data_IF_434175955800
#
_entry.id   IF_434175955800
#
_cell.length_a   1.000
_cell.length_b   1.000
_cell.length_c   1.000
_cell.angle_alpha   90.00
_cell.angle_beta   90.00
_cell.angle_gamma   90.00
#
_symmetry.space_group_name_H-M   'P 1'
#
loop_
_entity.id
_entity.type
_entity.pdbx_description
1 polymer ?
#
# COMPACT_ATOMS: atom_id res chain seq x y z
N UNK A 1 -16.30 20.39 1.90
CA UNK A 1 -17.00 20.57 2.87
C UNK A 1 -18.32 20.07 1.71
N UNK A 2 -19.81 19.40 1.94
CA UNK A 2 -20.74 19.63 1.76
C UNK A 2 -22.17 19.33 2.24
N UNK A 3 -23.16 19.80 2.22
CA UNK A 3 -24.68 19.50 3.50
C UNK A 3 -25.16 19.04 2.32
N UNK A 4 -25.65 17.99 3.22
CA UNK A 4 -26.92 17.19 2.24
C UNK A 4 -28.49 17.19 3.33
N UNK A 5 -29.60 17.23 3.17
CA UNK A 5 -30.85 17.26 3.20
C UNK A 5 -31.12 15.97 3.99
N UNK A 6 -32.76 16.03 4.49
CA UNK A 6 -32.84 14.78 5.54
C UNK A 6 -32.95 13.87 4.49
N UNK A 7 -33.19 14.25 3.29
CA UNK A 7 -32.87 12.63 2.64
C UNK A 7 -32.24 12.31 1.87
N UNK A 8 -30.31 12.65 2.01
CA UNK A 8 -29.35 12.29 1.65
C UNK A 8 -29.20 13.24 0.41
N UNK A 9 -29.45 14.23 0.19
CA UNK A 9 -29.63 14.98 -1.41
C UNK A 9 -28.60 16.57 -1.06
N UNK A 10 -27.38 15.83 -1.52
CA UNK A 10 -26.43 16.98 -1.05
C UNK A 10 -26.83 18.29 -1.95
N UNK A 11 -26.98 19.47 -1.30
CA UNK A 11 -27.48 20.79 -2.01
C UNK A 11 -26.50 21.87 -1.36
N UNK A 12 -25.22 21.93 -1.12
CA UNK A 12 -24.26 22.56 -1.22
C UNK A 12 -23.06 22.09 -1.30
N UNK A 13 -21.95 22.66 -1.98
CA UNK A 13 -20.93 22.15 -1.59
C UNK A 13 -19.68 24.01 -1.92
N UNK A 14 -18.71 23.16 -1.20
CA UNK A 14 -17.49 23.96 -0.79
C UNK A 14 -16.78 24.13 -2.09
N UNK A 15 -15.92 25.76 -2.50
CA UNK A 15 -14.69 25.51 -3.40
C UNK A 15 -13.99 24.28 -3.03
N UNK A 16 -13.52 23.95 -2.14
CA UNK A 16 -12.20 22.77 -1.79
C UNK A 16 -12.91 21.51 -2.39
N UNK A 17 -14.30 21.09 -2.30
CA UNK A 17 -14.95 20.23 -2.59
C UNK A 17 -14.93 19.79 -4.23
N UNK A 18 -15.10 21.20 -4.80
CA UNK A 18 -14.90 21.32 -6.48
C UNK A 18 -13.59 21.00 -7.03
N UNK A 19 -12.29 21.26 -6.09
CA UNK A 19 -10.90 21.77 -6.52
C UNK A 19 -10.48 20.50 -6.37
N UNK A 20 -10.70 19.35 -5.55
CA UNK A 20 -10.33 18.28 -5.12
C UNK A 20 -11.58 17.49 -6.50
N UNK A 21 -12.82 17.52 -6.53
CA UNK A 21 -13.56 16.46 -7.33
C UNK A 21 -13.26 16.48 -8.89
N UNK A 22 -12.26 17.70 -9.07
CA UNK A 22 -12.10 18.29 -10.56
C UNK A 22 -13.42 18.05 -11.18
N UNK A 23 -14.80 17.71 -10.97
CA UNK A 23 -15.67 17.51 -11.34
C UNK A 23 -16.15 19.32 -11.95
N UNK A 24 -16.84 18.99 -13.43
CA UNK A 24 -17.31 20.26 -13.39
C UNK A 24 -18.60 20.71 -12.93
N UNK A 25 -18.89 21.82 -12.36
CA UNK A 25 -20.39 22.07 -11.72
C UNK A 25 -21.59 21.93 -12.33
N UNK A 26 -21.85 21.44 -13.74
CA UNK A 26 -23.07 21.07 -14.48
C UNK A 26 -23.88 20.33 -15.10
N UNK A 27 -22.87 19.12 -13.30
CA UNK A 27 -23.60 17.69 -13.11
C UNK A 27 -25.10 18.13 -12.41
N UNK A 28 -26.11 18.20 -13.03
CA UNK A 28 -27.47 18.75 -12.51
C UNK A 28 -28.10 17.26 -12.25
N UNK A 29 -28.37 16.87 -10.72
CA UNK A 29 -29.12 15.69 -10.54
C UNK A 29 -28.84 15.19 -8.44
N UNK A 30 -29.58 14.60 -8.44
CA UNK A 30 -30.20 14.23 -6.75
C UNK A 30 -28.68 13.00 -6.70
N UNK A 31 -28.17 12.82 -7.25
CA UNK A 31 -26.67 11.96 -7.16
C UNK A 31 -25.44 12.05 -7.74
N UNK A 32 -25.63 13.79 -8.32
CA UNK A 32 -24.67 14.03 -9.79
C UNK A 32 -23.39 13.58 -8.81
N UNK A 33 -23.05 13.80 -7.60
CA UNK A 33 -21.56 13.71 -7.25
C UNK A 33 -21.30 12.03 -6.66
N UNK A 34 -22.35 10.98 -6.97
CA UNK A 34 -21.80 9.52 -7.13
C UNK A 34 -21.41 9.26 -8.49
N UNK A 35 -21.82 10.23 -9.27
CA UNK A 35 -20.92 9.74 -10.56
C UNK A 35 -20.05 10.45 -10.93
N UNK A 36 -19.33 11.13 -9.61
CA UNK A 36 -17.70 11.50 -9.75
C UNK A 36 -16.86 10.48 -9.58
N UNK A 37 -17.42 9.53 -8.64
CA UNK A 37 -16.87 8.29 -7.96
C UNK A 37 -16.11 7.00 -8.84
N UNK A 38 -15.16 6.31 -8.56
CA UNK A 38 -15.10 5.24 -9.65
C UNK A 38 -16.10 4.22 -9.06
N UNK A 39 -15.86 3.33 -10.48
CA UNK A 39 -17.25 2.53 -10.11
C UNK A 39 -17.24 1.01 -9.72
N UNK A 40 -15.38 1.50 -9.07
CA UNK A 40 -15.08 -0.08 -8.29
C UNK A 40 -15.61 0.36 -6.52
N UNK A 41 -15.42 1.77 -6.26
CA UNK A 41 -15.80 2.19 -5.04
C UNK A 41 -17.19 2.71 -5.21
N UNK A 42 -18.03 2.89 -5.82
CA UNK A 42 -19.16 3.39 -5.85
C UNK A 42 -20.15 2.21 -4.60
N UNK A 43 -20.29 0.91 -4.85
CA UNK A 43 -20.85 0.17 -4.17
C UNK A 43 -21.06 -0.12 -2.55
N UNK A 44 -19.10 0.33 -2.04
CA UNK A 44 -19.12 0.75 -0.98
C UNK A 44 -19.26 2.23 -0.10
N UNK A 45 -19.05 2.69 -1.20
CA UNK A 45 -19.95 4.22 -0.85
C UNK A 45 -21.42 4.26 -0.62
N UNK A 46 -21.85 3.54 -1.53
CA UNK A 46 -23.18 3.91 -0.86
C UNK A 46 -24.03 2.88 -0.33
N UNK A 47 -23.40 1.78 0.64
CA UNK A 47 -23.61 1.11 1.79
C UNK A 47 -23.30 1.78 2.69
N UNK A 48 -21.99 2.65 2.77
CA UNK A 48 -22.05 3.38 3.55
C UNK A 48 -23.01 4.60 3.96
N UNK A 49 -23.25 5.56 3.05
CA UNK A 49 -24.60 6.54 2.67
C UNK A 49 -25.38 6.02 3.19
N UNK A 50 -25.78 4.89 2.90
CA UNK A 50 -27.38 4.12 3.22
C UNK A 50 -27.43 3.86 4.52
N UNK A 51 -26.20 3.19 5.02
CA UNK A 51 -26.60 2.98 6.38
C UNK A 51 -26.02 4.65 7.32
N UNK A 52 -25.40 5.56 6.87
CA UNK A 52 -25.81 6.91 7.34
C UNK A 52 -27.48 7.65 7.91
N UNK A 53 -27.96 7.26 6.58
CA UNK A 53 -29.43 7.33 6.42
C UNK A 53 -30.42 6.65 7.21
N UNK A 54 -30.23 5.24 7.18
CA UNK A 54 -30.92 4.33 8.18
C UNK A 54 -30.63 4.30 9.61
N UNK A 55 -29.67 4.03 9.73
CA UNK A 55 -28.79 3.93 11.16
C UNK A 55 -28.64 5.56 12.00
N UNK A 56 -28.88 6.61 11.02
CA UNK A 56 -28.65 7.65 11.43
C UNK A 56 -27.00 7.56 12.30
N UNK A 57 -26.04 7.28 11.72
CA UNK A 57 -24.79 7.04 12.09
C UNK A 57 -23.55 8.42 11.47
N UNK A 58 -22.39 8.62 12.16
CA UNK A 58 -21.38 9.13 11.64
C UNK A 58 -21.35 8.29 10.97
N UNK A 59 -20.52 8.55 9.68
CA UNK A 59 -20.11 7.81 8.66
C UNK A 59 -18.21 8.19 8.16
N UNK A 60 -17.10 7.18 7.55
CA UNK A 60 -16.15 7.58 7.35
C UNK A 60 -15.57 6.66 6.21
N UNK A 61 -15.69 7.09 5.19
CA UNK A 61 -15.34 6.24 3.69
C UNK A 61 -13.92 7.21 3.21
N UNK A 62 -12.92 5.77 2.84
CA UNK A 62 -12.10 6.23 1.39
C UNK A 62 -13.10 5.76 -0.03
N UNK A 63 -12.32 6.91 -0.48
CA UNK A 63 -12.93 6.52 -2.55
C UNK A 63 -11.76 7.25 -3.10
N UNK A 64 -12.13 6.55 -4.44
CA UNK A 64 -11.24 7.41 -5.41
C UNK A 64 -11.73 8.01 -6.36
N UNK A 65 -11.91 9.65 -6.47
CA UNK A 65 -12.83 10.27 -7.81
C UNK A 65 -12.41 9.56 -9.33
N UNK A 66 -12.94 9.67 -10.08
CA UNK A 66 -12.47 9.22 -11.59
C UNK A 66 -11.59 10.54 -12.44
N UNK A 67 -11.14 11.64 -11.76
CA UNK A 67 -9.74 12.49 -11.67
C UNK A 67 -8.72 11.56 -11.72
N UNK A 68 -7.77 12.08 -12.43
CA UNK A 68 -6.12 12.11 -11.78
C UNK A 68 -5.65 13.37 -11.45
N UNK A 69 -4.71 13.13 -10.62
CA UNK A 69 -3.97 14.21 -10.11
C UNK A 69 -2.19 13.86 -10.07
N UNK A 70 -1.16 15.37 -10.32
CA UNK A 70 -0.13 15.16 -10.84
C UNK A 70 0.60 15.04 -9.42
N UNK A 71 1.53 14.15 -9.40
CA UNK A 71 2.61 14.11 -8.27
C UNK A 71 3.74 13.99 -8.51
N UNK A 72 4.32 15.03 -8.77
CA UNK A 72 5.75 15.45 -9.49
C UNK A 72 5.63 14.99 -10.60
N UNK A 73 6.49 14.50 -11.80
CA UNK A 73 6.28 13.40 -12.56
C UNK A 73 5.11 12.29 -13.03
N UNK A 74 4.86 12.04 -12.05
CA UNK A 74 3.64 10.73 -11.91
C UNK A 74 2.23 11.38 -11.77
N UNK A 75 1.28 10.76 -12.69
CA UNK A 75 -0.03 10.68 -12.59
C UNK A 75 -0.29 9.72 -11.76
N UNK A 76 -1.34 10.30 -10.05
CA UNK A 76 -1.83 9.59 -9.30
C UNK A 76 -3.39 9.44 -9.49
N UNK A 77 -3.66 8.65 -9.06
CA UNK A 77 -5.17 8.57 -8.44
C UNK A 77 -5.83 9.36 -7.46
N UNK A 78 -6.97 10.45 -7.60
CA UNK A 78 -7.58 11.23 -6.21
C UNK A 78 -8.40 10.37 -5.77
N UNK A 79 -7.44 10.29 -4.25
CA UNK A 79 -8.13 9.64 -3.11
C UNK A 79 -8.58 10.61 -2.23
N UNK A 80 -9.67 10.07 -1.42
CA UNK A 80 -10.66 10.98 -1.09
C UNK A 80 -10.72 10.22 0.44
N UNK A 81 -11.03 11.16 1.74
CA UNK A 81 -11.64 10.48 2.94
C UNK A 81 -12.92 11.65 2.66
N UNK A 82 -13.83 10.77 2.70
CA UNK A 82 -15.19 11.29 3.65
C UNK A 82 -15.54 11.08 4.76
N UNK A 83 -16.19 11.95 5.57
CA UNK A 83 -16.86 12.12 6.61
C UNK A 83 -18.02 12.28 6.95
N UNK A 84 -19.06 12.16 7.05
CA UNK A 84 -20.15 12.81 7.37
C UNK A 84 -20.73 12.38 8.66
N UNK A 85 -21.66 13.40 8.91
CA UNK A 85 -22.15 13.82 10.33
C UNK A 85 -23.50 14.07 10.12
N UNK A 86 -24.39 13.21 10.57
CA UNK A 86 -25.66 13.61 10.30
C UNK A 86 -26.27 14.60 12.07
N UNK A 87 -27.19 15.60 11.43
CA UNK A 87 -27.65 16.57 12.76
C UNK A 87 -28.83 15.62 12.72
N UNK A 88 -29.29 15.16 14.30
CA UNK A 88 -30.31 15.13 14.36
C UNK A 88 -31.77 15.77 15.34
N UNK A 89 -32.73 16.05 14.83
CA UNK A 89 -33.69 16.91 15.75
C UNK A 89 -34.11 15.85 16.91
N UNK A 90 -34.78 16.57 18.28
CA UNK A 90 -34.83 15.66 19.03
C UNK A 90 -36.07 15.17 19.53
N UNK A 91 -36.63 14.71 18.14
CA UNK A 91 -37.07 13.28 17.94
C UNK A 91 -36.62 12.12 16.79
N UNK A 92 -34.94 12.48 16.79
CA UNK A 92 -34.65 11.61 16.26
C UNK A 92 -34.59 11.03 14.54
N UNK A 93 -34.86 12.37 14.25
CA UNK A 93 -34.93 12.55 12.89
C UNK A 93 -33.68 13.39 12.81
N UNK A 94 -33.04 12.97 11.16
CA UNK A 94 -32.13 13.84 10.42
C UNK A 94 -33.07 15.23 9.83
N UNK A 95 -31.91 16.21 10.58
CA UNK A 95 -32.27 17.59 10.10
C UNK A 95 -31.10 17.78 8.88
N UNK A 96 -30.22 17.69 8.93
CA UNK A 96 -29.21 17.57 7.84
C UNK A 96 -28.28 17.33 8.21
N UNK A 97 -27.32 16.51 7.10
CA UNK A 97 -26.26 15.99 7.03
C UNK A 97 -24.92 16.86 6.69
N UNK A 98 -24.29 17.40 7.67
CA UNK A 98 -22.80 18.02 7.52
C UNK A 98 -21.35 17.34 7.03
N UNK A 99 -20.77 17.02 6.04
CA UNK A 99 -19.51 16.77 5.71
C UNK A 99 -18.71 16.89 5.03
N UNK A 100 -17.26 16.35 5.46
CA UNK A 100 -16.16 17.31 4.70
C UNK A 100 -15.85 15.52 3.95
N UNK A 101 -14.84 16.03 2.90
CA UNK A 101 -13.85 15.38 2.02
C UNK A 101 -12.66 15.94 2.11
N UNK A 102 -11.54 15.10 2.39
CA UNK A 102 -10.07 15.12 2.62
C UNK A 102 -9.22 14.66 1.72
N UNK A 103 -8.55 15.48 0.72
CA UNK A 103 -7.72 14.20 -0.04
C UNK A 103 -6.86 13.95 0.64
N UNK A 104 -6.00 12.59 0.48
CA UNK A 104 -5.74 11.70 0.86
C UNK A 104 -4.58 11.24 -0.44
N UNK A 105 -4.52 11.41 -0.90
CA UNK A 105 -4.00 11.05 -2.69
C UNK A 105 -2.60 10.82 -2.18
N UNK A 106 -1.58 11.97 -1.75
CA UNK A 106 -0.33 12.09 -1.10
C UNK A 106 -0.11 11.07 -0.25
N UNK A 107 -0.71 11.03 1.00
CA UNK A 107 -0.62 9.96 1.48
C UNK A 107 -0.64 8.76 1.14
N UNK A 108 -1.85 8.31 0.65
CA UNK A 108 -1.53 7.26 -0.24
C UNK A 108 -0.72 6.92 -1.15
N UNK A 109 -0.11 7.64 -1.69
CA UNK A 109 1.02 7.21 -2.65
C UNK A 109 2.51 7.57 -2.59
N UNK A 110 2.61 8.07 -0.82
CA UNK A 110 3.99 8.12 0.32
C UNK A 110 3.43 6.94 0.48
N UNK A 111 2.48 5.70 1.08
CA UNK A 111 2.11 4.84 1.62
C UNK A 111 3.04 3.49 0.50
N UNK A 112 2.12 3.85 -1.05
CA UNK A 112 2.81 2.92 -1.73
C UNK A 112 3.96 2.75 -2.25
N UNK A 113 4.68 3.92 -2.06
CA UNK A 113 6.17 4.00 -2.25
C UNK A 113 6.96 3.52 -1.55
N UNK A 114 6.34 3.44 -0.27
CA UNK A 114 7.40 3.04 1.43
C UNK A 114 7.58 1.56 1.03
N UNK A 115 5.89 0.70 0.83
CA UNK A 115 5.77 -0.42 0.85
C UNK A 115 6.65 -1.15 -0.24
N UNK A 116 6.28 -0.60 -1.47
CA UNK A 116 7.25 -1.41 -2.33
C UNK A 116 8.94 -1.21 -2.05
N UNK A 117 9.13 -0.04 -1.41
CA UNK A 117 10.79 -0.09 -1.00
C UNK A 117 10.80 -0.88 -0.10
N UNK A 118 10.18 -1.15 0.93
CA UNK A 118 10.41 -2.29 1.88
C UNK A 118 10.15 -4.08 1.23
N UNK A 119 9.74 -4.05 0.53
CA UNK A 119 9.14 -5.30 -0.38
C UNK A 119 10.38 -5.79 -1.24
N UNK A 120 11.25 -4.77 -1.61
CA UNK A 120 12.54 -5.00 -2.41
C UNK A 120 13.75 -4.81 -1.68
N UNK A 121 13.74 -4.23 -0.27
CA UNK A 121 14.51 -4.34 0.54
C UNK A 121 14.48 -5.89 1.04
N UNK A 122 13.65 -5.89 1.83
CA UNK A 122 13.30 -7.71 1.84
C UNK A 122 13.74 -8.67 1.35
N UNK A 123 13.17 -8.84 -0.16
CA UNK A 123 13.58 -9.74 -1.14
C UNK A 123 14.99 -9.74 -1.43
N UNK A 124 15.65 -8.21 -1.27
CA UNK A 124 17.50 -8.22 -1.38
C UNK A 124 18.42 -9.02 -0.49
N UNK A 125 17.46 -8.75 0.90
CA UNK A 125 18.09 -9.45 2.35
C UNK A 125 17.81 -10.50 2.03
N UNK A 126 16.85 -11.32 1.42
CA UNK A 126 16.91 -12.90 1.35
C UNK A 126 17.62 -13.01 0.50
N UNK A 127 17.85 -12.55 -0.84
CA UNK A 127 19.13 -13.10 -1.56
C UNK A 127 20.34 -13.21 -1.04
N UNK A 128 20.63 -12.03 -0.59
CA UNK A 128 21.90 -12.26 0.37
C UNK A 128 22.15 -13.51 0.97
N UNK A 129 21.09 -13.07 1.84
CA UNK A 129 21.39 -14.35 3.40
C UNK A 129 21.43 -15.83 2.42
N UNK A 130 20.69 -15.83 1.47
CA UNK A 130 20.83 -17.29 0.49
C UNK A 130 22.10 -17.48 0.28
N UNK A 131 22.78 -16.29 -0.40
CA UNK A 131 23.92 -16.60 -1.00
C UNK A 131 25.45 -16.76 -0.26
N UNK A 132 25.17 -16.33 1.22
CA UNK A 132 26.03 -16.68 2.37
C UNK A 132 25.79 -18.37 2.56
N UNK A 133 24.54 -18.70 2.54
CA UNK A 133 24.24 -19.78 3.07
C UNK A 133 25.06 -20.71 1.51
N UNK A 134 25.08 -20.58 0.64
CA UNK A 134 25.13 -21.73 -0.27
C UNK A 134 26.77 -21.78 -0.41
N UNK A 135 27.45 -20.11 -0.28
CA UNK A 135 29.06 -20.21 -0.59
C UNK A 135 29.46 -20.72 1.15
N UNK A 136 28.69 -20.70 2.42
CA UNK A 136 29.43 -21.42 3.30
C UNK A 136 29.32 -22.80 3.43
N UNK A 137 28.20 -23.55 2.43
CA UNK A 137 28.26 -24.85 2.13
C UNK A 137 29.43 -25.40 1.15
N UNK A 138 29.86 -24.58 0.78
CA UNK A 138 30.85 -24.81 -0.23
C UNK A 138 31.99 -24.90 0.28
N UNK A 139 32.57 -23.48 1.22
CA UNK A 139 33.54 -23.38 1.91
C UNK A 139 33.70 -24.44 3.22
N UNK A 140 32.44 -25.22 3.67
CA UNK A 140 32.76 -25.54 4.70
C UNK A 140 32.87 -27.18 3.90
N UNK A 141 32.90 -27.77 2.47
CA UNK A 141 32.96 -28.98 1.98
C UNK A 141 33.80 -29.00 0.56
N UNK A 142 35.34 -27.83 1.31
CA UNK A 142 36.18 -27.57 -0.05
C UNK A 142 36.34 -29.04 -1.36
N UNK A 143 35.85 -29.03 -2.24
CA UNK A 143 35.86 -30.08 -3.31
C UNK A 143 36.47 -31.45 -2.32
N UNK A 144 36.56 -32.37 -2.47
CA UNK A 144 37.11 -34.08 -1.89
C UNK A 144 38.23 -34.03 -3.33
N UNK A 145 38.05 -34.00 -4.39
CA UNK A 145 38.99 -34.17 -4.89
C UNK A 145 40.87 -33.50 -4.62
N UNK A 146 40.25 -31.96 -4.47
CA UNK A 146 41.43 -31.00 -3.58
C UNK A 146 41.93 -31.21 -2.21
N UNK A 147 41.12 -31.86 -0.97
CA UNK A 147 41.43 -32.36 0.12
C UNK A 147 42.51 -33.77 -0.12
N UNK A 148 41.67 -34.60 -1.32
CA UNK A 148 42.28 -35.95 -1.43
C UNK A 148 43.68 -35.80 -1.93
N UNK A 149 44.47 -34.76 -2.49
CA UNK A 149 45.07 -34.43 -3.58
C UNK A 149 46.01 -34.14 -2.73
N UNK A 150 45.86 -32.87 -1.58
CA UNK A 150 47.04 -32.55 -0.37
C UNK A 150 47.19 -33.53 0.61
N UNK A 151 46.64 -34.54 0.90
CA UNK A 151 46.77 -35.35 1.86
C UNK A 151 47.85 -36.51 1.15
N UNK A 152 47.55 -37.03 -0.33
CA UNK A 152 48.27 -38.15 -0.74
C UNK A 152 49.53 -37.53 -1.07
N UNK A 153 49.73 -35.87 -0.81
CA UNK A 153 51.36 -35.18 -1.51
C UNK A 153 52.06 -35.33 0.25
N UNK A 154 51.03 -35.30 0.93
CA UNK A 154 51.33 -35.25 2.79
C UNK A 154 52.19 -36.77 3.20
N UNK A 155 51.57 -37.80 2.81
CA UNK A 155 51.74 -38.77 3.15
C UNK A 155 53.16 -39.40 2.13
N UNK A 156 53.38 -38.74 0.73
CA UNK A 156 54.29 -39.23 -0.16
C UNK A 156 55.82 -38.37 0.30
N UNK A 157 55.63 -37.02 1.37
CA UNK A 157 56.99 -36.74 1.71
C UNK A 157 57.03 -37.52 3.10
N UNK A 158 55.99 -37.68 4.24
CA UNK A 158 56.18 -38.32 5.44
C UNK A 158 56.97 -39.44 5.02
N UNK A 159 56.36 -40.57 4.08
CA UNK A 159 57.33 -41.62 3.85
C UNK A 159 58.61 -41.63 3.44
N UNK A 160 58.92 -40.46 2.50
CA UNK A 160 60.35 -40.39 1.94
C UNK A 160 61.00 -39.76 2.90
N UNK A 161 60.85 -38.95 3.98
CA UNK A 161 61.39 -38.43 5.40
C UNK A 161 61.81 -39.72 5.79
N UNK A 162 61.17 -40.27 6.23
CA UNK A 162 60.91 -41.64 7.19
C UNK A 162 62.13 -42.69 6.76
N UNK A 163 62.07 -42.95 5.38
CA UNK A 163 62.96 -44.15 4.56
C UNK A 163 64.55 -43.40 4.65
N UNK A 164 64.69 -42.10 4.59
CA UNK A 164 66.16 -41.02 4.64
C UNK A 164 66.42 -41.36 6.10
N UNK A 165 65.48 -41.64 7.34
CA UNK A 165 66.05 -41.85 8.60
C UNK A 165 66.41 -42.96 8.87
N UNK A 166 65.85 -43.96 8.22
CA UNK A 166 66.35 -45.55 8.67
C UNK A 166 67.52 -46.03 7.99
N UNK A 167 67.88 -45.34 7.32
CA UNK A 167 68.84 -45.32 6.21
C UNK A 167 70.83 -45.10 6.91
N UNK A 168 70.39 -44.86 8.10
CA UNK A 168 71.48 -44.37 8.74
C UNK A 168 71.84 -45.41 9.87
#
# INVERSE_FOLDING_TARGET
MFIADSNGVINYYNEMWWQISRVLPHMSGESAWMDSVRLEDRPALERAWQKLLEEKVTISAEFRFKCTQQNGDSTIDTWVLMSAYPDKTPDGEINFIFGCITDISSQKWAEKVQSERREEAVELKRQQENFIDITSHEMRNPFPPFCSALTKSRTTLLNSLHTMFEEK
#
